data_IF_100101904800
#
_entry.id   IF_100101904800
#
_cell.length_a   1.000
_cell.length_b   1.000
_cell.length_c   1.000
_cell.angle_alpha   90.00
_cell.angle_beta   90.00
_cell.angle_gamma   90.00
#
_symmetry.space_group_name_H-M   'P 1'
#
loop_
_entity.id
_entity.type
_entity.pdbx_description
1 polymer ?
#
# COMPACT_ATOMS: atom_id res chain seq x y z
N UNK A 1 0.88 14.22 -10.53
CA UNK A 1 2.68 13.79 -10.75
C UNK A 1 3.55 12.75 -11.69
N UNK A 2 4.53 12.77 -11.90
CA UNK A 2 5.15 12.28 -13.26
C UNK A 2 6.00 10.86 -12.92
N UNK A 3 6.21 10.01 -13.40
CA UNK A 3 6.93 8.77 -13.17
C UNK A 3 8.26 8.99 -12.70
N UNK A 4 9.05 9.57 -12.99
CA UNK A 4 10.32 10.38 -12.77
C UNK A 4 10.43 10.71 -11.06
N UNK A 5 9.07 11.36 -10.86
CA UNK A 5 8.90 12.08 -9.38
C UNK A 5 8.45 11.37 -8.53
N UNK A 6 7.65 10.52 -8.93
CA UNK A 6 7.09 9.02 -8.28
C UNK A 6 8.36 7.84 -8.29
N UNK A 7 9.16 7.36 -8.65
CA UNK A 7 10.15 7.01 -8.11
C UNK A 7 11.34 7.59 -7.86
N UNK A 8 11.44 9.14 -7.82
CA UNK A 8 12.67 9.60 -6.77
C UNK A 8 12.04 9.36 -5.82
N UNK A 9 10.84 10.03 -5.36
CA UNK A 9 10.10 10.14 -3.78
C UNK A 9 10.32 8.48 -2.92
N UNK A 10 10.30 7.35 -3.99
CA UNK A 10 10.26 6.22 -3.53
C UNK A 10 11.11 5.47 -3.10
N UNK A 11 12.04 5.79 -3.95
CA UNK A 11 13.78 5.66 -3.59
C UNK A 11 14.09 6.50 -2.45
N UNK A 12 13.65 7.67 -2.33
CA UNK A 12 14.35 8.23 -1.55
C UNK A 12 13.72 7.39 0.28
N UNK A 13 13.02 6.75 -0.08
CA UNK A 13 12.76 6.00 1.46
C UNK A 13 14.01 4.99 1.73
N UNK A 14 14.66 4.65 0.84
CA UNK A 14 15.86 3.35 0.75
C UNK A 14 16.93 4.09 1.57
N UNK A 15 17.16 3.01 2.68
CA UNK A 15 18.58 3.68 3.83
C UNK A 15 17.61 3.87 4.98
N UNK A 16 16.14 4.43 4.95
CA UNK A 16 15.72 4.65 5.88
C UNK A 16 15.41 3.40 6.78
N UNK A 17 14.91 3.88 8.23
CA UNK A 17 13.74 2.51 8.81
C UNK A 17 12.52 3.15 9.17
N UNK A 18 11.38 2.68 8.72
CA UNK A 18 10.31 2.81 9.25
C UNK A 18 9.80 2.87 10.78
N UNK A 19 9.42 4.46 11.57
CA UNK A 19 9.40 4.39 13.11
C UNK A 19 7.96 4.18 13.12
N UNK A 20 7.15 4.61 12.60
CA UNK A 20 5.45 4.57 12.85
C UNK A 20 5.12 4.27 11.66
N UNK A 21 3.83 3.20 11.63
CA UNK A 21 2.67 3.68 10.97
C UNK A 21 1.15 3.87 11.14
N UNK A 22 0.33 4.44 10.09
CA UNK A 22 -0.62 4.37 10.29
C UNK A 22 -1.71 4.43 9.14
N UNK A 23 -3.11 3.49 9.60
CA UNK A 23 -3.97 3.61 8.29
C UNK A 23 -4.88 4.48 8.37
N UNK A 24 -4.97 4.87 6.73
CA UNK A 24 -6.05 6.27 7.15
C UNK A 24 -7.02 5.52 6.36
N UNK A 25 -8.42 5.82 6.75
CA UNK A 25 -10.05 5.44 5.82
C UNK A 25 -11.20 6.88 6.19
N UNK A 26 -11.78 7.01 4.67
CA UNK A 26 -12.69 7.26 4.70
C UNK A 26 -13.58 7.46 5.99
N UNK A 27 -14.26 8.46 6.38
CA UNK A 27 -15.26 7.93 7.28
C UNK A 27 -16.74 7.80 6.46
N UNK A 28 -16.91 6.60 7.12
CA UNK A 28 -18.46 6.49 6.75
C UNK A 28 -19.29 6.43 7.61
N UNK A 29 -20.45 6.98 7.56
CA UNK A 29 -21.90 7.04 8.64
C UNK A 29 -22.46 5.50 9.13
N UNK A 30 -22.06 4.80 8.57
CA UNK A 30 -21.46 3.36 9.46
C UNK A 30 -21.07 3.03 10.22
N UNK A 31 -20.60 2.45 11.50
CA UNK A 31 -19.84 1.44 12.39
C UNK A 31 -19.33 0.39 11.43
N UNK A 32 -18.79 0.94 10.77
CA UNK A 32 -18.47 -0.84 9.41
C UNK A 32 -16.83 -0.57 10.82
N UNK A 33 -16.31 -2.20 10.38
CA UNK A 33 -15.34 -2.54 10.53
C UNK A 33 -13.85 -2.20 9.72
N UNK A 34 -13.08 -1.26 10.50
CA UNK A 34 -12.59 0.14 9.66
C UNK A 34 -11.41 -0.46 8.44
N UNK A 35 -10.98 -1.15 8.96
CA UNK A 35 -10.29 -2.01 7.52
C UNK A 35 -10.35 -3.56 8.07
N UNK A 36 -10.29 -4.60 7.01
CA UNK A 36 -10.41 -5.85 6.93
C UNK A 36 -8.74 -5.94 7.00
N UNK A 37 -8.72 -7.09 8.10
CA UNK A 37 -7.65 -7.94 8.77
C UNK A 37 -7.61 -9.32 8.29
N UNK A 38 -7.00 -9.61 7.31
CA UNK A 38 -6.79 -11.07 6.72
C UNK A 38 -5.52 -11.84 7.15
N UNK A 39 -4.87 -12.23 8.56
CA UNK A 39 -3.75 -12.56 9.29
C UNK A 39 -2.80 -13.41 7.83
N UNK A 40 -3.56 -14.42 7.16
CA UNK A 40 -2.96 -15.18 6.15
C UNK A 40 -2.82 -14.47 4.52
N UNK A 41 -3.16 -13.22 4.73
CA UNK A 41 -3.06 -12.44 3.05
C UNK A 41 -2.35 -11.15 3.47
N UNK A 42 -2.81 -10.66 4.70
CA UNK A 42 -2.64 -8.75 4.50
C UNK A 42 -3.60 -8.09 4.80
N UNK A 43 -3.08 -6.79 4.84
CA UNK A 43 -4.34 -5.73 5.83
C UNK A 43 -4.94 -5.33 4.57
N UNK A 44 -6.19 -4.61 4.58
CA UNK A 44 -6.84 -3.84 3.83
C UNK A 44 -7.05 -2.60 4.32
N UNK A 45 -6.47 -1.33 3.93
CA UNK A 45 -7.81 0.08 4.13
C UNK A 45 -8.11 0.71 2.88
N UNK A 46 -9.37 1.42 3.15
CA UNK A 46 -10.13 1.95 2.06
C UNK A 46 -9.65 3.54 1.81
N UNK A 47 -8.25 4.17 1.74
CA UNK A 47 -7.81 5.18 1.57
C UNK A 47 -6.37 5.12 1.33
N UNK A 48 -5.48 4.85 2.39
CA UNK A 48 -4.25 4.58 2.49
C UNK A 48 -3.30 4.44 3.96
N UNK A 49 -1.69 4.06 3.31
CA UNK A 49 -0.97 3.98 4.82
C UNK A 49 0.14 5.39 4.87
N UNK A 50 -0.02 5.66 6.21
CA UNK A 50 1.43 6.71 6.00
C UNK A 50 2.48 6.06 7.07
N UNK A 51 3.99 6.03 6.17
CA UNK A 51 5.40 5.53 6.81
C UNK A 51 6.06 6.58 7.08
N UNK A 52 6.11 6.90 8.67
CA UNK A 52 6.97 8.04 9.26
C UNK A 52 8.47 7.21 9.12
N UNK A 53 9.54 8.02 8.78
CA UNK A 53 10.58 7.24 8.54
C UNK A 53 11.81 7.76 9.45
N UNK A 54 12.65 7.12 9.78
CA UNK A 54 13.52 7.61 11.09
C UNK A 54 14.39 9.07 11.28
N UNK A 55 14.13 9.51 10.09
CA UNK A 55 14.53 10.93 9.77
C UNK A 55 13.23 11.73 9.75
N UNK A 56 12.19 11.77 10.44
CA UNK A 56 11.13 12.09 10.51
C UNK A 56 10.07 12.50 9.34
N UNK A 57 10.57 12.45 7.91
CA UNK A 57 9.58 12.24 6.70
C UNK A 57 8.60 11.23 6.83
N UNK A 58 7.76 11.58 6.12
CA UNK A 58 6.57 11.00 5.93
C UNK A 58 6.14 10.91 4.62
N UNK A 59 5.69 9.06 4.29
CA UNK A 59 6.24 8.79 3.19
C UNK A 59 4.19 8.43 3.30
N UNK A 60 3.52 9.24 2.59
CA UNK A 60 1.66 8.55 2.03
C UNK A 60 1.84 8.18 0.82
N UNK A 61 1.12 6.57 1.29
CA UNK A 61 0.49 6.09 0.05
C UNK A 61 -0.86 5.94 -0.16
N UNK A 62 -1.29 6.42 -0.87
CA UNK A 62 -2.90 6.24 -1.19
C UNK A 62 -3.54 5.87 -2.78
N UNK A 63 -4.71 5.27 -2.68
CA UNK A 63 -5.32 5.37 -4.57
C UNK A 63 -5.31 6.66 -4.67
N UNK A 64 -5.13 7.01 -6.11
CA UNK A 64 -5.48 8.10 -7.01
C UNK A 64 -6.22 7.52 -8.29
N UNK A 65 -7.20 8.27 -8.07
CA UNK A 65 -8.56 8.38 -8.96
C UNK A 65 -8.53 9.15 -9.97
N UNK A 66 -6.97 10.16 -10.03
CA UNK A 66 -6.72 10.77 -11.47
C UNK A 66 -5.95 10.08 -12.33
N UNK A 67 -5.93 8.90 -12.03
CA UNK A 67 -5.29 7.80 -13.09
C UNK A 67 -6.59 7.13 -13.91
N UNK A 68 -6.56 6.63 -14.93
CA UNK A 68 -7.94 6.60 -15.50
C UNK A 68 -8.47 4.92 -14.78
N UNK A 69 -7.74 4.46 -14.37
CA UNK A 69 -7.60 3.27 -13.36
C UNK A 69 -7.10 4.14 -11.97
N UNK A 70 -7.64 3.45 -10.74
CA UNK A 70 -7.30 3.46 -9.67
C UNK A 70 -5.70 3.04 -10.02
N UNK A 71 -4.47 3.61 -9.27
CA UNK A 71 -2.92 3.78 -8.69
C UNK A 71 -2.93 4.04 -7.46
N UNK A 72 -1.53 3.82 -7.49
CA UNK A 72 -1.33 4.40 -6.33
C UNK A 72 -0.18 5.63 -6.02
N UNK A 73 -0.60 6.60 -5.21
CA UNK A 73 -0.05 8.08 -5.45
C UNK A 73 1.14 7.81 -4.15
N UNK A 74 2.42 8.24 -4.08
CA UNK A 74 3.44 8.81 -2.97
C UNK A 74 3.25 10.22 -2.96
N UNK A 75 2.91 10.32 -1.45
CA UNK A 75 3.53 11.80 -1.24
C UNK A 75 4.37 11.82 -0.24
N UNK A 76 4.78 13.12 0.47
CA UNK A 76 5.08 14.17 1.54
C UNK A 76 4.52 14.35 2.47
N UNK A 77 3.36 15.23 1.87
CA UNK A 77 2.52 15.55 2.54
C UNK A 77 1.02 15.07 2.65
N UNK A 78 0.47 15.00 3.70
CA UNK A 78 -0.98 14.65 3.80
C UNK A 78 -2.15 15.09 2.18
N UNK A 79 -2.82 13.96 1.90
CA UNK A 79 -3.53 14.63 1.13
C UNK A 79 -4.73 14.80 1.43
N UNK A 80 -5.27 16.14 1.06
CA UNK A 80 -6.56 16.90 1.82
C UNK A 80 -7.06 15.95 2.78
N UNK A 81 -8.10 15.28 1.84
CA UNK A 81 -8.78 14.23 2.49
C UNK A 81 -8.10 13.55 3.40
N UNK A 82 -7.17 13.18 3.53
CA UNK A 82 -6.64 12.29 4.98
C UNK A 82 -6.98 13.58 6.15
N UNK A 83 -6.72 14.88 5.91
CA UNK A 83 -6.71 15.57 7.00
C UNK A 83 -8.37 15.83 7.40
N UNK A 84 -9.11 15.99 6.62
CA UNK A 84 -10.68 16.26 7.03
C UNK A 84 -11.57 15.69 7.26
N UNK A 85 -11.61 14.29 7.13
CA UNK A 85 -12.67 13.27 6.71
C UNK A 85 -11.90 11.98 7.03
N UNK A 86 -11.00 11.49 7.17
CA UNK A 86 -10.41 10.05 7.64
C UNK A 86 -10.29 9.96 9.08
N UNK A 87 -10.53 8.77 9.16
CA UNK A 87 -10.17 8.10 10.85
C UNK A 87 -8.58 7.73 10.61
N UNK A 88 -7.46 7.84 11.73
CA UNK A 88 -6.41 6.92 11.88
C UNK A 88 -6.09 6.28 12.36
N UNK A 89 -5.46 4.91 12.08
CA UNK A 89 -5.59 3.76 13.08
C UNK A 89 -3.70 3.59 12.75
N UNK A 90 -3.08 4.07 14.69
CA UNK A 90 -1.71 3.22 14.45
C UNK A 90 -1.82 1.90 14.43
N UNK A 91 -0.58 1.60 13.57
CA UNK A 91 -0.64 -0.15 13.19
C UNK A 91 0.84 -0.51 13.78
N UNK A 92 2.00 0.40 14.05
CA UNK A 92 3.21 0.18 14.58
C UNK A 92 3.53 -1.19 15.40
N UNK A 93 2.58 -1.25 16.30
CA UNK A 93 2.89 -2.14 17.19
C UNK A 93 1.78 -3.77 16.88
N UNK A 94 1.88 -3.99 15.58
CA UNK A 94 1.19 -4.98 15.08
C UNK A 94 1.59 -5.43 13.87
N UNK A 95 1.71 -7.11 13.54
CA UNK A 95 2.12 -7.42 12.24
C UNK A 95 1.44 -6.61 11.24
N UNK A 96 2.57 -6.52 9.86
CA UNK A 96 3.52 -6.83 10.00
C UNK A 96 4.62 -5.71 10.84
N UNK A 97 4.00 -5.18 10.79
CA UNK A 97 4.84 -3.47 11.31
C UNK A 97 5.59 -3.64 12.51
N UNK A 98 5.50 -4.57 13.32
CA UNK A 98 5.87 -4.35 14.73
C UNK A 98 7.44 -5.51 14.42
N UNK A 99 7.56 -5.73 13.43
CA UNK A 99 8.83 -6.50 12.86
C UNK A 99 9.66 -5.56 12.10
N UNK A 100 8.92 -5.06 11.24
CA UNK A 100 9.34 -4.54 9.83
C UNK A 100 9.83 -3.14 9.81
N UNK A 101 9.43 -2.58 11.13
CA UNK A 101 9.87 -1.34 11.79
C UNK A 101 11.00 -1.22 12.56
N UNK A 102 11.68 -2.65 12.59
CA UNK A 102 13.27 -2.52 13.24
C UNK A 102 14.08 -2.38 12.20
N UNK A 103 13.96 -2.73 10.79
CA UNK A 103 14.72 -2.90 9.26
C UNK A 103 14.96 -1.78 8.42
N UNK A 104 15.74 -1.64 8.36
CA UNK A 104 15.89 -0.30 7.30
C UNK A 104 15.53 -0.77 5.58
N UNK A 105 14.76 -0.41 5.37
CA UNK A 105 14.40 -0.27 3.36
C UNK A 105 15.49 -0.34 2.75
N UNK A 106 15.63 -1.47 1.83
CA UNK A 106 17.03 -1.20 0.77
C UNK A 106 16.70 -1.51 -0.60
N UNK A 107 15.46 -1.81 -0.61
CA UNK A 107 15.02 -1.51 -1.85
C UNK A 107 13.72 -1.04 -2.30
N UNK A 108 13.40 -0.55 -3.33
CA UNK A 108 11.84 -0.17 -3.73
C UNK A 108 11.52 -0.23 -4.98
N UNK A 109 10.17 -0.54 -5.08
CA UNK A 109 10.34 -0.88 -7.17
C UNK A 109 8.62 -0.23 -6.97
N UNK A 110 8.18 0.17 -8.25
CA UNK A 110 6.86 0.30 -8.50
C UNK A 110 6.57 -0.48 -9.97
N UNK A 111 5.74 -1.46 -9.57
CA UNK A 111 4.74 -2.03 -10.41
C UNK A 111 3.94 -1.06 -11.21
N UNK A 112 4.16 -1.48 -12.28
CA UNK A 112 3.51 -0.53 -13.19
C UNK A 112 2.55 -1.35 -14.07
N UNK A 113 1.52 -1.24 -14.52
CA UNK A 113 0.40 -1.38 -14.68
C UNK A 113 -0.20 -0.78 -16.33
N UNK A 114 -1.24 -1.22 -17.23
CA UNK A 114 -1.45 -0.11 -18.36
C UNK A 114 -3.17 -0.44 -18.59
N UNK A 115 -3.76 0.45 -18.60
CA UNK A 115 -4.89 0.70 -18.95
C UNK A 115 -5.44 1.54 -20.03
N UNK A 116 -5.89 1.66 -21.07
CA UNK A 116 -6.69 2.45 -22.28
C UNK A 116 -5.44 3.00 -22.70
N UNK A 117 -4.30 2.85 -22.78
CA UNK A 117 -2.86 2.98 -23.51
C UNK A 117 -2.02 4.26 -22.70
N UNK A 118 -2.68 4.14 -21.20
CA UNK A 118 -2.00 4.62 -19.73
C UNK A 118 -1.14 3.92 -18.80
N UNK A 119 0.04 4.20 -18.52
CA UNK A 119 0.16 3.94 -17.31
C UNK A 119 0.05 4.54 -16.15
N UNK A 120 -0.21 3.38 -15.14
CA UNK A 120 -0.23 3.68 -13.62
C UNK A 120 -0.07 3.26 -12.96
N UNK A 121 0.84 3.47 -11.58
CA UNK A 121 1.56 2.81 -10.39
C UNK A 121 0.43 2.04 -9.67
N UNK A 122 0.49 0.54 -10.25
CA UNK A 122 -0.42 -0.06 -9.86
C UNK A 122 0.27 -0.75 -8.31
N UNK A 123 1.36 -1.03 -7.75
CA UNK A 123 1.78 -1.52 -6.58
C UNK A 123 3.31 -0.45 -5.91
N UNK A 124 3.32 -0.34 -5.13
CA UNK A 124 4.80 0.13 -4.60
C UNK A 124 5.34 -1.47 -3.81
N UNK A 125 6.67 -1.91 -4.13
CA UNK A 125 7.51 -3.25 -3.10
C UNK A 125 8.53 -2.86 -2.64
N UNK A 126 8.68 -2.56 -1.49
CA UNK A 126 10.11 -2.45 -0.41
C UNK A 126 10.55 -3.59 0.05
N UNK A 127 11.80 -4.07 0.07
CA UNK A 127 12.75 -4.98 0.50
C UNK A 127 13.39 -4.27 1.82
N UNK A 128 13.16 -4.90 2.27
CA UNK A 128 13.98 -4.69 3.78
C UNK A 128 15.38 -5.44 4.17
N UNK A 129 16.27 -5.10 5.15
CA UNK A 129 17.46 -5.71 5.73
C UNK A 129 17.08 -6.75 6.28
N UNK A 130 16.12 -7.17 6.56
CA UNK A 130 15.57 -9.21 6.80
C UNK A 130 15.61 -9.80 5.73
N UNK A 131 15.79 -9.42 4.74
CA UNK A 131 15.25 -10.16 3.42
C UNK A 131 13.79 -10.29 3.33
N UNK A 132 12.57 -9.55 4.06
CA UNK A 132 11.16 -9.60 4.33
C UNK A 132 10.89 -8.39 3.24
N UNK A 133 10.08 -8.33 3.06
CA UNK A 133 9.11 -7.98 1.19
C UNK A 133 7.67 -7.54 1.94
N UNK A 134 7.32 -6.30 1.64
CA UNK A 134 6.18 -5.93 1.70
C UNK A 134 5.64 -5.11 0.17
N UNK A 135 4.51 -5.65 -0.09
CA UNK A 135 3.36 -4.89 -1.18
C UNK A 135 2.85 -4.09 -0.60
N UNK A 136 2.32 -2.88 -0.87
CA UNK A 136 1.46 -1.66 -1.35
C UNK A 136 0.56 -2.16 -2.52
N UNK A 137 -0.65 -2.06 -2.35
CA UNK A 137 -0.88 -2.48 -3.83
C UNK A 137 -2.23 -1.97 -4.05
N UNK A 138 -2.96 -1.23 -4.67
CA UNK A 138 -4.11 -0.45 -5.46
C UNK A 138 -5.13 -2.06 -5.53
N UNK A 139 -5.63 -2.85 -4.78
CA UNK A 139 -6.44 -4.07 -4.47
C UNK A 139 -6.68 -4.29 -2.98
N UNK A 140 -8.30 -5.23 -3.50
CA UNK A 140 -8.93 -5.35 -2.91
C UNK A 140 -9.36 -6.90 -2.25
N UNK A 141 -9.56 -7.28 -1.46
CA UNK A 141 -9.97 -8.44 -0.72
C UNK A 141 -11.41 -8.89 -1.62
N UNK A 142 -11.60 -10.01 -2.43
CA UNK A 142 -12.88 -10.68 -3.03
C UNK A 142 -13.00 -12.06 -2.24
N UNK A 143 -14.02 -12.10 -1.27
CA UNK A 143 -14.43 -13.25 -0.61
C UNK A 143 -15.61 -14.42 -1.69
N UNK A 144 -15.09 -15.73 -1.99
CA UNK A 144 -15.97 -16.44 -2.61
C UNK A 144 -16.85 -17.16 -1.73
N UNK A 145 -18.04 -17.45 -2.31
CA UNK A 145 -19.09 -18.31 -1.96
C UNK A 145 -18.28 -19.62 -1.07
N UNK A 146 -17.22 -20.16 -1.14
CA UNK A 146 -16.36 -21.41 -1.05
C UNK A 146 -15.30 -21.08 0.54
N UNK A 147 -14.96 -19.47 0.74
CA UNK A 147 -14.39 -18.71 1.29
C UNK A 147 -13.10 -18.70 1.46
N UNK A 148 -12.59 -19.32 -0.03
CA UNK A 148 -11.53 -18.44 -0.75
C UNK A 148 -11.42 -17.04 -0.92
N UNK A 149 -10.48 -16.20 -0.65
CA UNK A 149 -10.22 -15.04 -0.63
C UNK A 149 -9.32 -14.64 -2.11
N UNK A 150 -9.92 -14.44 -3.06
CA UNK A 150 -9.18 -13.86 -4.38
C UNK A 150 -8.37 -12.06 -4.39
N UNK A 151 -7.38 -11.78 -4.23
CA UNK A 151 -7.28 -10.48 -4.70
C UNK A 151 -7.65 -9.80 -5.82
N UNK A 152 -8.67 -8.88 -6.08
CA UNK A 152 -9.03 -7.87 -7.26
C UNK A 152 -8.35 -6.27 -7.15
N UNK A 153 -7.09 -6.67 -8.25
CA UNK A 153 -6.76 -5.28 -8.26
C UNK A 153 -7.18 -4.37 -8.85
N UNK A 154 -6.82 -3.21 -8.61
CA UNK A 154 -7.18 -1.74 -9.44
C UNK A 154 -8.66 -1.71 -8.33
N UNK A 155 -8.20 -1.18 -7.18
CA UNK A 155 -9.30 -0.76 -6.04
C UNK A 155 -9.30 0.37 -5.88
N UNK A 156 -9.98 1.32 -5.40
CA UNK A 156 -10.11 2.18 -4.23
C UNK A 156 -9.24 2.29 -2.91
N UNK A 157 -8.83 0.69 -2.58
CA UNK A 157 -8.49 0.17 -1.55
C UNK A 157 -6.88 -0.18 -1.87
N UNK A 158 -6.01 0.03 -0.52
CA UNK A 158 -4.77 -0.16 -0.44
C UNK A 158 -4.15 -1.27 0.34
N UNK A 159 -4.26 -2.34 -0.34
CA UNK A 159 -3.35 -3.60 0.11
C UNK A 159 -2.40 -3.81 0.58
N UNK A 160 -2.16 -3.62 2.12
CA UNK A 160 -1.24 -4.10 2.69
C UNK A 160 -0.28 -5.61 2.65
N UNK A 161 0.60 -5.83 1.75
CA UNK A 161 0.79 -7.72 1.83
C UNK A 161 2.38 -7.74 1.83
N UNK A 162 2.28 -8.66 3.12
CA UNK A 162 3.95 -8.87 3.90
C UNK A 162 4.13 -10.25 3.18
N UNK A 163 2.92 -11.34 3.04
CA UNK A 163 3.45 -12.58 3.01
C UNK A 163 3.69 -12.98 1.76
N UNK A 164 5.15 -13.73 1.60
CA UNK A 164 6.18 -14.15 0.46
C UNK A 164 5.07 -14.60 -0.59
N UNK A 165 4.48 -16.13 -0.86
CA UNK A 165 3.26 -16.75 -2.00
C UNK A 165 2.52 -15.95 -2.08
N UNK A 166 1.89 -14.93 -1.08
CA UNK A 166 0.50 -13.55 -1.58
C UNK A 166 1.33 -12.69 -2.20
N UNK A 167 2.68 -12.37 -1.77
CA UNK A 167 3.06 -11.45 -2.99
C UNK A 167 3.59 -11.92 -4.32
N UNK A 168 3.95 -12.83 -4.01
CA UNK A 168 4.51 -13.62 -5.48
C UNK A 168 3.20 -13.96 -6.27
N UNK A 169 2.28 -14.80 -5.89
CA UNK A 169 0.86 -14.91 -6.52
C UNK A 169 0.51 -13.32 -7.10
N UNK A 170 0.04 -12.39 -6.63
CA UNK A 170 -0.42 -11.33 -7.23
C UNK A 170 0.44 -10.30 -7.94
N UNK A 171 1.87 -10.63 -7.66
CA UNK A 171 2.86 -9.97 -8.73
C UNK A 171 2.53 -10.68 -9.96
N UNK A 172 2.45 -12.05 -10.30
CA UNK A 172 2.19 -12.80 -11.12
C UNK A 172 1.13 -12.89 -12.27
N UNK A 173 -0.65 -12.16 -11.00
CA UNK A 173 -1.89 -11.52 -11.57
C UNK A 173 -1.60 -10.24 -12.01
N UNK A 174 -1.02 -9.30 -11.50
CA UNK A 174 -0.59 -7.60 -12.01
C UNK A 174 0.14 -8.05 -13.75
N UNK A 175 1.39 -9.37 -14.04
CA UNK A 175 2.19 -9.34 -14.80
C UNK A 175 1.09 -10.07 -16.01
N UNK A 176 0.23 -10.54 -15.84
CA UNK A 176 -0.41 -11.36 -16.88
C UNK A 176 -2.25 -10.45 -16.94
N UNK A 177 -2.39 -9.26 -16.45
CA UNK A 177 -3.19 -8.58 -17.05
C UNK A 177 -2.64 -7.29 -17.85
N UNK A 178 -1.50 -6.97 -17.82
CA UNK A 178 -1.01 -5.93 -18.93
C UNK A 178 -0.67 -6.66 -20.47
#
# INVERSE_FOLDING_TARGET
MTPATLEKRLRDCCGRRVVSVSYHQIQSDDDWAIHDIHPEIGDFCDFGVSLTLDDNTVAYVAWDATFRQYGLMLTRTPVADFATEGRRFARTDSAPWDTLSRDSITSTEIIWNEFNNGLYPQAFLFGFSSSQRLLLSAAQPMEHADGSIELFGTSDWVAVLHHPDIIKGHLALLADAG
#
